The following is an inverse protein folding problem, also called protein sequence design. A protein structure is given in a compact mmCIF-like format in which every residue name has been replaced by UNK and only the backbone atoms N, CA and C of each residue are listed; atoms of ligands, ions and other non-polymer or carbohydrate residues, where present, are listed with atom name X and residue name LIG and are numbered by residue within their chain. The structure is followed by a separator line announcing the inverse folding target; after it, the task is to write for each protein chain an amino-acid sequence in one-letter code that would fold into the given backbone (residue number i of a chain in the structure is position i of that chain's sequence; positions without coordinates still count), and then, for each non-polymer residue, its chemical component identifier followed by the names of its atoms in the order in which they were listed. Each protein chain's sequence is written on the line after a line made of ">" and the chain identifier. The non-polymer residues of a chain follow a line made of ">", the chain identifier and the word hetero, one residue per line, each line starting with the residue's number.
data_IF_599088600445
#
_entry.id   IF_599088600445
#
_cell.length_a   1.000
_cell.length_b   1.000
_cell.length_c   1.000
_cell.angle_alpha   90.00
_cell.angle_beta   90.00
_cell.angle_gamma   90.00
#
_symmetry.space_group_name_H-M   'P 1'
#
loop_
_entity.id
_entity.type
_entity.pdbx_description
1 polymer ?
#
# COMPACT_ATOMS: atom_id res chain seq x y z
N UNK A 1 10.98 -14.85 3.24
CA UNK A 1 12.16 -13.77 3.67
C UNK A 1 10.85 -11.91 3.45
N UNK A 2 11.48 -11.11 4.41
CA UNK A 2 10.56 -9.95 4.56
C UNK A 2 10.22 -9.34 3.07
N UNK A 3 11.18 -9.16 2.23
CA UNK A 3 10.99 -8.18 1.02
C UNK A 3 10.25 -8.80 0.25
N UNK A 4 10.37 -10.57 0.06
CA UNK A 4 9.42 -11.06 -1.20
C UNK A 4 7.71 -11.00 -0.73
N UNK A 5 7.68 -11.00 0.94
CA UNK A 5 6.19 -10.54 1.71
C UNK A 5 5.91 -9.25 1.07
N UNK A 6 6.44 -8.17 0.79
CA UNK A 6 6.31 -6.88 0.83
C UNK A 6 6.05 -7.42 -0.78
N UNK A 7 6.67 -7.87 -1.47
CA UNK A 7 6.37 -7.54 -3.01
C UNK A 7 5.28 -8.35 -3.46
N UNK A 8 4.97 -9.01 -2.67
CA UNK A 8 3.44 -10.09 -3.12
C UNK A 8 2.32 -9.24 -2.83
N UNK A 9 2.66 -8.70 -1.27
CA UNK A 9 1.19 -7.64 -0.88
C UNK A 9 1.44 -6.59 -1.44
N UNK A 10 2.16 -5.74 -1.93
CA UNK A 10 2.05 -4.65 -3.31
C UNK A 10 1.54 -5.32 -4.49
N UNK A 11 2.14 -6.31 -5.27
CA UNK A 11 1.46 -6.93 -6.40
C UNK A 11 -0.12 -7.32 -6.20
N UNK A 12 -0.39 -8.02 -5.06
CA UNK A 12 -1.58 -8.36 -4.63
C UNK A 12 -2.93 -7.22 -4.95
N UNK A 13 -2.65 -6.11 -4.34
CA UNK A 13 -3.26 -4.95 -4.43
C UNK A 13 -3.04 -4.10 -5.65
N UNK A 14 -2.37 -4.48 -6.35
CA UNK A 14 -1.95 -3.37 -7.80
C UNK A 14 -0.95 -2.40 -7.84
N UNK A 15 -0.27 -1.83 -6.53
CA UNK A 15 0.50 -1.20 -6.31
C UNK A 15 1.83 -1.18 -6.89
N UNK A 16 2.29 -0.02 -7.49
CA UNK A 16 3.79 0.22 -8.01
C UNK A 16 4.58 0.16 -6.95
N UNK A 17 6.01 0.05 -7.88
CA UNK A 17 7.03 0.08 -6.66
C UNK A 17 7.05 1.99 -6.39
N UNK A 18 6.84 2.44 -7.84
CA UNK A 18 6.78 4.06 -7.28
C UNK A 18 5.92 4.66 -6.20
N UNK A 19 4.71 3.91 -6.78
CA UNK A 19 3.70 4.25 -6.22
C UNK A 19 4.13 4.22 -4.63
N UNK A 20 4.55 3.06 -3.97
CA UNK A 20 4.72 2.30 -2.61
C UNK A 20 5.93 3.59 -1.91
N UNK A 21 6.73 3.73 -2.92
CA UNK A 21 7.74 4.60 -2.45
C UNK A 21 7.29 5.99 -2.15
N UNK A 22 6.50 6.48 -3.11
CA UNK A 22 6.05 8.40 -2.81
C UNK A 22 5.06 8.13 -1.63
N UNK A 23 4.28 7.28 -1.00
CA UNK A 23 3.30 6.69 -0.14
C UNK A 23 4.08 6.94 1.21
N UNK A 24 5.59 6.14 1.18
CA UNK A 24 6.29 5.71 2.44
C UNK A 24 7.54 7.75 2.19
N UNK A 25 7.53 8.08 1.19
CA UNK A 25 8.33 9.28 0.82
C UNK A 25 9.79 8.81 0.87
N UNK A 26 10.32 8.08 0.16
CA UNK A 26 11.44 7.28 -0.48
C UNK A 26 11.64 7.51 -2.02
N UNK A 27 13.02 7.23 -2.19
CA UNK A 27 13.10 6.89 -3.23
C UNK A 27 12.60 5.39 -4.25
N UNK A 28 12.36 5.44 -5.17
CA UNK A 28 11.82 4.25 -5.98
C UNK A 28 13.44 3.03 -5.85
N UNK A 29 14.33 3.66 -5.69
CA UNK A 29 15.14 2.24 -5.87
C UNK A 29 15.76 2.03 -4.46
N UNK A 30 15.52 2.97 -3.38
CA UNK A 30 15.15 2.36 -2.23
C UNK A 30 14.15 1.05 -1.80
N UNK A 31 13.01 1.91 -2.01
CA UNK A 31 11.89 0.90 -1.87
C UNK A 31 12.62 -0.49 -2.61
N UNK A 32 13.04 -0.91 -3.77
CA UNK A 32 13.08 -1.67 -4.63
C UNK A 32 14.19 -2.58 -3.88
N UNK A 33 14.91 -1.72 -3.11
CA UNK A 33 15.89 -2.57 -2.28
C UNK A 33 15.25 -3.53 -1.18
N UNK A 34 14.25 -2.80 -1.25
CA UNK A 34 13.70 -4.15 0.41
C UNK A 34 13.07 -5.00 -0.43
N UNK A 35 12.55 -5.13 -1.37
CA UNK A 35 11.38 -5.98 -1.71
C UNK A 35 12.81 -7.22 -2.25
N UNK A 36 13.84 -7.16 -2.87
CA UNK A 36 15.19 -7.68 -3.13
C UNK A 36 16.00 -8.32 -1.85
N UNK A 37 15.75 -8.08 -1.07
CA UNK A 37 16.91 -8.13 0.42
C UNK A 37 17.42 -7.24 0.74
N UNK A 38 18.67 -6.08 -0.77
CA UNK A 38 19.60 -5.73 -0.60
C UNK A 38 19.81 -4.87 0.72
N UNK A 39 18.80 -4.31 0.84
CA UNK A 39 18.48 -3.57 2.41
C UNK A 39 17.25 -4.07 3.14
N UNK A 40 17.58 -3.82 3.90
CA UNK A 40 16.42 -3.92 5.21
C UNK A 40 15.73 -2.80 5.47
N UNK A 41 13.92 -2.75 5.49
CA UNK A 41 13.24 -1.48 5.95
C UNK A 41 13.80 -1.83 7.53
N UNK A 42 13.47 -0.41 7.94
CA UNK A 42 13.62 -0.52 9.57
C UNK A 42 12.07 -0.83 9.92
N UNK A 43 11.50 -0.78 11.51
CA UNK A 43 10.58 -1.38 11.74
C UNK A 43 9.91 -0.01 11.60
N UNK A 44 10.07 1.39 11.44
CA UNK A 44 8.52 2.50 10.79
C UNK A 44 8.72 2.05 9.81
N UNK A 45 8.92 1.94 8.98
CA UNK A 45 9.20 1.49 7.45
C UNK A 45 7.94 0.27 6.97
N UNK A 46 8.41 -1.14 7.93
CA UNK A 46 7.26 -1.92 7.87
C UNK A 46 6.25 -1.48 8.24
N UNK A 47 5.94 -0.54 9.80
CA UNK A 47 4.50 -0.06 9.85
C UNK A 47 4.02 0.58 8.84
N UNK A 48 4.49 1.48 8.31
CA UNK A 48 3.75 2.54 7.36
C UNK A 48 3.70 1.52 5.99
N UNK A 49 4.29 0.71 5.67
CA UNK A 49 3.76 -0.40 4.73
C UNK A 49 2.36 -0.89 4.96
N UNK A 50 2.27 -1.53 6.33
CA UNK A 50 1.44 -2.39 6.62
C UNK A 50 0.35 -1.82 6.36
N UNK A 51 0.33 0.06 6.73
CA UNK A 51 -1.24 0.44 7.14
C UNK A 51 -1.35 1.31 5.59
N UNK A 52 -0.99 1.19 4.83
CA UNK A 52 -1.15 1.22 3.33
C UNK A 52 -1.96 0.41 2.78
N UNK A 53 -2.04 -1.03 3.21
CA UNK A 53 -2.46 -2.37 3.00
C UNK A 53 -3.49 -2.57 4.27
N UNK A 54 -3.81 -2.26 5.28
CA UNK A 54 -5.03 -1.94 6.29
C UNK A 54 -4.54 -3.61 7.57
N UNK A 55 -3.23 -4.03 6.95
CA UNK A 55 -2.64 -4.94 7.75
C UNK A 55 -1.96 -4.81 8.81
N UNK A 56 -1.79 -6.13 9.92
CA UNK A 56 -0.95 -5.86 10.71
C UNK A 56 0.65 -6.27 10.44
N UNK A 57 1.77 -5.18 11.14
CA UNK A 57 2.96 -6.39 10.83
C UNK A 57 3.05 -7.54 10.73
N UNK A 58 2.47 -8.08 12.07
CA UNK A 58 2.49 -9.20 12.55
C UNK A 58 1.75 -10.26 11.42
N UNK A 59 1.05 -9.62 10.69
CA UNK A 59 -0.01 -10.06 9.77
C UNK A 59 1.07 -10.64 8.41
N UNK A 60 2.22 -9.47 8.39
CA UNK A 60 3.18 -9.69 7.01
C UNK A 60 4.35 -10.42 7.55
N UNK A 61 4.46 -10.69 8.92
CA UNK A 61 5.97 -11.64 9.41
C UNK A 61 5.36 -12.82 9.34
N UNK A 62 4.30 -13.28 9.48
CA UNK A 62 3.81 -14.62 9.73
C UNK A 62 2.75 -14.96 8.22
N UNK A 63 3.50 -14.71 7.27
CA UNK A 63 3.42 -15.41 5.73
C UNK A 63 4.03 -16.15 5.90
N UNK A 64 3.97 -17.32 6.02
CA UNK A 64 4.54 -18.76 5.21
C UNK A 64 4.46 -19.08 3.59
N UNK A 65 5.30 -19.91 3.44
CA UNK A 65 5.04 -20.35 1.91
C UNK A 65 4.05 -21.25 1.05
N UNK A 66 3.12 -21.40 2.48
CA UNK A 66 1.65 -21.68 1.90
C UNK A 66 0.68 -20.53 1.98
N UNK A 67 0.79 -20.10 2.61
CA UNK A 67 0.19 -18.64 2.51
C UNK A 67 0.44 -17.52 1.07
N UNK A 68 1.88 -17.78 0.83
CA UNK A 68 2.45 -17.09 -0.07
C UNK A 68 1.93 -17.71 -1.38
N UNK A 69 2.16 -19.24 -1.80
CA UNK A 69 1.53 -19.31 -2.66
C UNK A 69 -0.30 -19.41 -3.32
N UNK A 70 -0.76 -19.16 -2.15
CA UNK A 70 -2.29 -19.24 -1.90
C UNK A 70 -2.14 -17.50 -2.03
N UNK A 71 -1.48 -16.39 -2.10
CA UNK A 71 -1.85 -15.59 -2.09
C UNK A 71 -1.83 -15.26 -3.99
N UNK A 72 -0.32 -15.51 -4.24
CA UNK A 72 0.04 -15.38 -5.83
C UNK A 72 -1.30 -16.31 -6.95
N UNK A 73 -1.53 -17.55 -6.47
CA UNK A 73 -2.45 -18.38 -7.08
C UNK A 73 -3.61 -17.17 -7.08
N UNK A 74 -4.10 -16.77 -6.46
CA UNK A 74 -5.33 -15.70 -5.85
C UNK A 74 -5.22 -14.22 -7.04
N UNK A 75 -4.00 -13.74 -6.30
CA UNK A 75 -3.66 -12.26 -7.79
C UNK A 75 -3.91 -12.42 -8.79
N UNK A 76 -3.44 -14.19 -9.45
CA UNK A 76 -3.31 -13.89 -10.53
C UNK A 76 -4.64 -15.19 -11.00
N UNK A 77 -5.53 -15.24 -10.75
CA UNK A 77 -6.88 -15.22 -10.89
C UNK A 77 -7.59 -14.09 -11.25
N UNK A 78 -8.05 -13.13 -9.71
CA UNK A 78 -8.48 -12.41 -9.92
C UNK A 78 -7.67 -10.82 -9.80
N UNK A 79 -6.71 -10.83 -10.86
CA UNK A 79 -5.80 -10.14 -11.31
C UNK A 79 -6.47 -8.73 -12.10
N UNK A 80 -7.88 -9.10 -13.07
CA UNK A 80 -8.84 -8.11 -13.29
C UNK A 80 -9.86 -7.88 -12.86
N UNK A 81 -10.53 -8.32 -11.69
CA UNK A 81 -11.45 -8.43 -10.93
C UNK A 81 -11.51 -7.44 -9.37
N UNK A 82 -10.20 -7.27 -9.15
CA UNK A 82 -9.73 -6.20 -8.31
C UNK A 82 -10.05 -4.69 -8.39
N UNK A 83 -11.05 -4.57 -7.75
CA UNK A 83 -11.88 -2.96 -7.77
C UNK A 83 -10.28 -2.00 -7.74
N UNK A 84 -8.96 -2.23 -6.53
CA UNK A 84 -8.17 -1.72 -6.80
C UNK A 84 -7.63 -1.68 -8.00
N UNK A 85 -7.60 -2.39 -8.72
CA UNK A 85 -6.47 -2.43 -9.95
C UNK A 85 -6.97 -1.46 -10.88
N UNK A 86 -8.43 -0.72 -10.68
CA UNK A 86 -9.30 0.23 -11.55
C UNK A 86 -8.89 1.38 -11.08
N UNK A 87 -8.54 1.69 -10.14
CA UNK A 87 -8.13 2.83 -9.59
C UNK A 87 -6.91 3.42 -10.65
N UNK A 88 -7.03 5.18 -10.46
CA UNK A 88 -5.96 5.68 -11.26
C UNK A 88 -4.56 5.54 -10.14
N UNK A 89 -3.66 6.61 -10.28
CA UNK A 89 -2.68 6.21 -9.55
C UNK A 89 -2.91 7.40 -8.68
N UNK A 90 -3.23 8.28 -8.80
CA UNK A 90 -3.47 9.30 -7.66
C UNK A 90 -4.08 8.82 -6.54
N UNK A 91 -5.08 8.28 -7.27
CA UNK A 91 -6.15 7.33 -6.11
C UNK A 91 -5.79 6.89 -5.28
N UNK A 92 -4.71 5.78 -5.67
CA UNK A 92 -4.32 4.93 -4.98
C UNK A 92 -3.27 5.25 -3.85
N UNK A 93 -2.64 6.41 -4.79
CA UNK A 93 -1.23 7.28 -3.58
C UNK A 93 -2.34 7.91 -2.33
N UNK A 94 -3.28 8.44 -2.72
CA UNK A 94 -4.52 9.48 -2.17
C UNK A 94 -4.67 8.48 -0.97
N UNK A 95 -5.36 6.54 -1.36
CA UNK A 95 -6.05 6.09 -0.39
C UNK A 95 -4.46 5.63 0.37
N UNK A 96 -3.30 5.48 0.00
CA UNK A 96 -2.03 5.18 0.95
C UNK A 96 -1.78 6.21 1.93
N UNK A 97 -1.51 7.66 1.60
CA UNK A 97 -1.28 8.55 2.05
C UNK A 97 -2.10 8.60 3.59
N UNK A 98 -3.96 8.87 2.80
CA UNK A 98 -4.70 8.81 4.13
C UNK A 98 -4.78 7.74 5.21
N UNK A 99 -4.40 6.43 4.56
CA UNK A 99 -4.05 5.53 5.46
C UNK A 99 -2.79 5.70 6.72
N UNK A 100 -2.41 6.86 6.21
CA UNK A 100 -0.64 7.08 7.28
C UNK A 100 -1.50 7.70 8.22
N UNK A 101 -2.56 8.49 8.01
CA UNK A 101 -2.96 9.94 9.12
C UNK A 101 -3.67 9.12 9.96
N UNK A 102 -3.57 9.81 11.45
CA UNK A 102 -4.54 9.99 12.81
C UNK A 102 -5.59 10.36 11.95
N UNK A 103 -6.55 9.61 13.18
CA UNK A 103 -8.23 9.69 13.32
C UNK A 103 -8.18 11.27 13.20
N UNK A 104 -7.75 11.78 13.86
CA UNK A 104 -8.29 13.56 13.54
C UNK A 104 -7.65 14.25 12.24
N UNK A 105 -6.93 13.90 11.97
CA UNK A 105 -6.27 14.39 10.39
C UNK A 105 -7.30 13.41 9.63
N UNK A 106 -7.40 12.73 9.70
CA UNK A 106 -8.33 11.69 8.27
C UNK A 106 -9.70 12.58 8.58
N UNK A 107 -9.97 12.93 9.52
CA UNK A 107 -11.24 13.73 9.97
C UNK A 107 -11.56 14.90 9.30
N UNK A 108 -10.26 15.39 9.23
CA UNK A 108 -10.02 17.20 8.65
C UNK A 108 -9.82 16.72 7.11
N UNK A 109 -9.71 16.05 6.71
CA UNK A 109 -9.24 15.72 5.33
C UNK A 109 -10.98 15.30 4.56
N UNK A 110 -11.68 14.54 5.19
CA UNK A 110 -12.99 14.57 4.68
C UNK A 110 -13.62 15.51 4.77
N UNK A 111 -13.54 16.51 5.96
CA UNK A 111 -14.17 17.67 6.12
C UNK A 111 -13.48 18.60 4.26
N UNK A 112 -12.26 18.60 4.48
CA UNK A 112 -11.64 19.27 3.61
C UNK A 112 -12.52 19.30 2.08
N UNK A 113 -12.83 17.95 1.49
CA UNK A 113 -13.14 17.09 0.34
C UNK A 113 -14.48 17.46 0.04
N UNK A 114 -15.40 17.27 1.44
CA UNK A 114 -16.63 17.42 1.17
C UNK A 114 -16.98 19.07 0.91
N UNK A 115 -15.97 19.89 1.87
CA UNK A 115 -15.99 21.59 1.15
C UNK A 115 -15.96 21.36 0.00
N UNK A 116 -14.48 21.01 -1.14
CA UNK A 116 -14.20 21.14 -2.38
C UNK A 116 -15.19 20.70 -3.01
N UNK A 117 -15.86 19.39 -2.47
CA UNK A 117 -16.52 19.19 -3.79
C UNK A 117 -18.12 20.07 -3.96
N UNK A 118 -18.82 20.47 -2.47
CA UNK A 118 -19.62 21.64 -3.36
C UNK A 118 -19.18 22.90 -3.72
N UNK A 119 -17.84 23.36 -3.44
CA UNK A 119 -17.45 24.46 -4.22
C UNK A 119 -17.25 24.09 -5.87
N UNK A 120 -17.01 22.76 -6.07
CA UNK A 120 -16.74 22.50 -7.13
C UNK A 120 -18.33 22.25 -8.37
N UNK A 121 -19.70 22.24 -7.55
CA UNK A 121 -20.92 21.87 -8.12
C UNK A 121 -21.37 23.21 -8.29
N UNK A 122 -20.86 24.56 -8.41
CA UNK A 122 -21.38 25.47 -8.49
C UNK A 122 -20.37 26.23 -9.70
#
# INVERSE_FOLDING_TARGET
>A
MLGEKMKLIRNYNGYSQRQIAEILKIERSTYASYETGRNRPDIFAVQRFAKIFNVSVDYILSLDDINIYRLRDYAKRHKKESVISQLTSDEKILIGLYRQCDAGTKKSILEDVRKAELETDE
#
